data_IF_502863863442
#
_entry.id   IF_502863863442
#
_cell.length_a   1.000
_cell.length_b   1.000
_cell.length_c   1.000
_cell.angle_alpha   90.00
_cell.angle_beta   90.00
_cell.angle_gamma   90.00
#
_symmetry.space_group_name_H-M   'P 1'
#
loop_
_entity.id
_entity.type
_entity.pdbx_description
1 polymer ?
#
# COMPACT_ATOMS: atom_id res chain seq x y z
N UNK A 1 -10.83 3.66 9.74
CA UNK A 1 -11.45 5.04 8.91
C UNK A 1 -10.99 5.83 8.28
N UNK A 2 -11.50 6.20 6.84
CA UNK A 2 -11.19 7.11 6.03
C UNK A 2 -11.30 8.33 5.52
N UNK A 3 -11.07 9.02 4.99
CA UNK A 3 -11.20 10.29 4.52
C UNK A 3 -11.12 10.56 3.38
N UNK A 4 -11.91 10.79 2.06
CA UNK A 4 -11.38 10.79 0.68
C UNK A 4 -11.90 11.76 0.15
N UNK A 5 -11.26 12.69 -1.56
CA UNK A 5 -11.46 14.14 -1.80
C UNK A 5 -11.14 14.14 -3.15
N UNK A 6 -12.17 14.56 -3.74
CA UNK A 6 -12.07 15.15 -5.18
C UNK A 6 -11.92 16.50 -5.77
N UNK A 7 -9.72 16.82 -5.67
CA UNK A 7 -10.24 18.16 -5.67
C UNK A 7 -9.90 18.31 -7.18
N UNK A 8 -9.54 17.71 -8.32
CA UNK A 8 -9.70 17.94 -9.16
C UNK A 8 -11.48 17.45 -10.06
N UNK A 9 -12.20 18.43 -10.06
CA UNK A 9 -13.69 18.01 -10.35
C UNK A 9 -13.63 17.78 -11.84
N UNK A 10 -12.93 18.50 -12.42
CA UNK A 10 -13.06 18.51 -13.90
C UNK A 10 -11.75 17.77 -14.59
N UNK A 11 -11.95 16.72 -15.56
CA UNK A 11 -10.43 16.64 -16.39
C UNK A 11 -11.12 16.42 -17.72
N UNK A 12 -10.48 16.56 -18.55
CA UNK A 12 -10.15 16.50 -20.33
C UNK A 12 -10.41 14.45 -20.50
N UNK A 13 -11.27 14.36 -21.27
CA UNK A 13 -10.96 13.02 -21.69
C UNK A 13 -10.32 12.63 -23.11
N UNK A 14 -10.67 11.91 -23.49
CA UNK A 14 -9.74 11.32 -24.91
C UNK A 14 -9.90 12.36 -25.82
N UNK A 15 -11.57 12.87 -26.33
CA UNK A 15 -11.96 13.40 -26.91
C UNK A 15 -11.39 14.93 -26.53
N UNK A 16 -10.58 15.65 -25.73
CA UNK A 16 -10.66 16.96 -25.32
C UNK A 16 -12.19 17.41 -24.66
N UNK A 17 -12.62 17.09 -24.29
CA UNK A 17 -13.90 16.85 -23.53
C UNK A 17 -14.25 17.38 -22.15
N UNK A 18 -15.05 17.93 -21.59
CA UNK A 18 -14.30 18.14 -19.66
C UNK A 18 -15.58 17.18 -19.26
N UNK A 19 -15.03 16.51 -18.56
CA UNK A 19 -15.60 15.34 -17.77
C UNK A 19 -15.73 15.68 -16.34
N UNK A 20 -16.70 15.60 -15.44
CA UNK A 20 -16.80 15.28 -13.83
C UNK A 20 -15.99 14.17 -13.63
N UNK A 21 -15.60 14.18 -12.35
CA UNK A 21 -14.55 13.17 -11.51
C UNK A 21 -15.20 12.91 -10.62
N UNK A 22 -15.40 11.79 -10.29
CA UNK A 22 -16.52 11.28 -9.29
C UNK A 22 -15.48 10.57 -8.07
N UNK A 23 -14.06 10.02 -8.87
CA UNK A 23 -13.36 9.37 -8.47
C UNK A 23 -12.56 10.23 -7.08
N UNK A 24 -12.42 9.54 -5.90
CA UNK A 24 -11.08 10.41 -5.31
C UNK A 24 -9.60 10.77 -5.98
N UNK A 25 -9.25 11.43 -5.52
CA UNK A 25 -7.62 11.92 -6.01
C UNK A 25 -7.29 12.61 -4.73
N UNK A 26 -7.30 11.48 -3.66
CA UNK A 26 -6.82 12.23 -2.11
C UNK A 26 -7.28 10.91 -1.86
N UNK A 27 -6.98 10.00 -0.56
CA UNK A 27 -7.59 9.48 -0.13
C UNK A 27 -6.35 9.37 1.41
N UNK A 28 -6.93 9.16 3.00
CA UNK A 28 -6.30 9.47 4.14
C UNK A 28 -6.89 8.00 4.59
N UNK A 29 -5.90 7.00 5.34
CA UNK A 29 -6.76 6.16 5.77
C UNK A 29 -6.44 5.55 7.19
N UNK A 30 -6.70 5.60 7.86
CA UNK A 30 -6.18 5.54 9.50
C UNK A 30 -6.88 3.63 9.91
N UNK A 31 -6.20 3.52 10.43
CA UNK A 31 -6.28 1.92 10.71
C UNK A 31 -5.52 0.71 11.78
N UNK A 32 -6.50 0.37 12.85
CA UNK A 32 -5.87 -0.45 13.82
C UNK A 32 -5.75 -2.04 13.29
N UNK A 33 -4.15 -2.52 13.07
CA UNK A 33 -3.80 -3.61 12.52
C UNK A 33 -4.25 -4.89 13.59
N UNK A 34 -4.58 -5.81 13.11
CA UNK A 34 -5.04 -7.30 14.16
C UNK A 34 -3.84 -7.33 15.12
N UNK A 35 -2.56 -7.31 14.76
CA UNK A 35 -1.33 -7.07 15.93
C UNK A 35 -1.66 -5.95 17.08
N UNK A 36 -1.88 -5.13 16.81
CA UNK A 36 -2.48 -3.73 17.60
C UNK A 36 -1.43 -2.43 17.32
N UNK A 37 -1.03 -3.29 15.93
CA UNK A 37 -0.18 -1.98 15.06
C UNK A 37 -1.23 -0.70 14.46
N UNK A 38 -1.02 0.56 14.69
CA UNK A 38 -1.73 1.53 14.35
C UNK A 38 -0.77 2.00 12.59
N UNK A 39 -1.35 1.86 11.24
CA UNK A 39 -1.18 2.10 10.26
C UNK A 39 -2.13 3.61 9.79
N UNK A 40 -1.35 4.67 9.25
CA UNK A 40 -1.52 5.68 8.90
C UNK A 40 -1.26 5.60 7.18
N UNK A 41 -2.32 5.84 6.33
CA UNK A 41 -2.25 5.73 4.56
C UNK A 41 -2.05 6.83 4.04
N UNK A 42 -1.80 7.53 3.18
CA UNK A 42 -1.60 8.56 2.07
C UNK A 42 -1.72 8.28 1.14
N UNK A 43 -2.88 8.16 0.03
CA UNK A 43 -2.56 8.42 -1.06
C UNK A 43 -3.17 9.38 -1.89
N UNK A 44 -2.47 10.00 -2.65
CA UNK A 44 -2.91 11.63 -3.12
C UNK A 44 -1.74 11.55 -4.95
N UNK A 45 -2.49 11.91 -5.57
CA UNK A 45 -2.17 12.34 -7.10
C UNK A 45 -2.32 13.29 -7.71
N UNK A 46 -3.02 14.65 -6.42
CA UNK A 46 -2.83 15.82 -6.54
C UNK A 46 -1.64 16.69 -5.54
N UNK A 47 -0.78 16.57 -4.87
CA UNK A 47 -0.03 16.89 -3.96
C UNK A 47 1.17 17.30 -4.89
N UNK A 48 1.19 18.44 -4.88
CA UNK A 48 2.57 18.96 -5.59
C UNK A 48 3.78 19.01 -4.91
N UNK A 49 5.48 18.45 -5.26
CA UNK A 49 6.36 18.65 -4.47
C UNK A 49 6.11 17.81 -3.22
N UNK A 50 5.51 16.62 -3.81
CA UNK A 50 5.47 15.52 -2.54
C UNK A 50 6.83 14.69 -2.55
N UNK A 51 7.58 14.60 -1.13
CA UNK A 51 8.74 13.19 -1.33
C UNK A 51 8.42 12.10 -1.49
N UNK A 52 9.30 11.52 -1.86
CA UNK A 52 8.99 10.48 -2.39
C UNK A 52 8.24 9.21 -1.70
N UNK A 53 7.81 8.23 -2.43
CA UNK A 53 7.01 7.06 -1.67
C UNK A 53 7.80 6.65 -0.76
N UNK A 54 7.14 6.23 0.51
CA UNK A 54 8.13 5.57 1.69
C UNK A 54 7.04 4.84 2.59
N UNK A 55 7.42 3.87 3.26
CA UNK A 55 7.00 3.18 4.19
C UNK A 55 8.15 3.22 5.17
N UNK A 56 7.29 4.02 6.38
CA UNK A 56 7.77 4.10 7.72
C UNK A 56 7.48 2.80 8.58
N UNK A 57 8.30 1.89 9.60
CA UNK A 57 7.54 1.48 10.93
C UNK A 57 8.66 1.57 11.58
N UNK A 58 7.37 2.17 12.86
CA UNK A 58 7.81 2.39 14.27
C UNK A 58 8.21 1.24 15.30
N UNK A 59 8.78 0.33 15.44
CA UNK A 59 8.59 -0.71 16.30
C UNK A 59 9.00 -0.12 17.72
N UNK A 60 9.17 -0.89 18.89
CA UNK A 60 9.69 -1.10 19.96
C UNK A 60 11.45 -0.76 20.02
N UNK A 61 11.94 -1.94 19.44
CA UNK A 61 13.34 -1.83 19.22
C UNK A 61 13.93 -0.87 17.96
N UNK A 62 13.40 -0.04 16.88
CA UNK A 62 13.92 0.59 16.08
C UNK A 62 13.14 1.22 15.56
N UNK A 63 13.47 1.93 13.86
CA UNK A 63 12.49 2.11 13.02
C UNK A 63 13.25 1.32 11.41
N UNK A 64 12.37 1.21 10.67
CA UNK A 64 11.92 0.38 9.40
C UNK A 64 11.91 1.65 8.74
N UNK A 65 12.59 1.81 7.65
CA UNK A 65 11.96 2.59 6.43
C UNK A 65 12.29 1.81 4.77
N UNK A 66 10.80 1.50 3.91
CA UNK A 66 11.14 1.32 3.28
C UNK A 66 10.99 2.60 1.65
N UNK A 67 11.66 2.69 0.95
CA UNK A 67 12.20 3.65 0.08
C UNK A 67 11.82 2.65 -1.28
N UNK A 68 9.92 3.21 -1.56
CA UNK A 68 9.32 2.07 -2.30
C UNK A 68 10.39 2.37 -3.92
N UNK A 69 10.71 3.56 -4.21
CA UNK A 69 10.85 4.22 -5.81
C UNK A 69 12.32 3.33 -5.98
N UNK A 70 13.39 3.29 -4.91
CA UNK A 70 15.09 3.01 -5.31
C UNK A 70 14.73 1.13 -4.54
N UNK A 71 13.61 0.71 -4.16
CA UNK A 71 13.51 -0.39 -3.55
C UNK A 71 14.40 -1.06 -2.58
N UNK A 72 14.71 0.39 -1.69
CA UNK A 72 15.79 0.66 -0.59
C UNK A 72 15.14 0.06 0.79
N UNK A 73 15.87 -0.72 1.72
CA UNK A 73 15.37 -0.46 3.16
C UNK A 73 16.26 0.23 3.96
N UNK A 74 16.00 0.63 4.78
CA UNK A 74 17.03 1.33 5.89
C UNK A 74 16.28 1.17 7.10
N UNK A 75 17.18 0.83 8.31
CA UNK A 75 17.07 1.02 9.49
C UNK A 75 17.93 1.52 10.28
N UNK A 76 17.47 2.29 11.67
CA UNK A 76 18.07 2.18 13.14
C UNK A 76 17.04 1.75 14.11
N UNK A 77 17.81 1.73 15.08
CA UNK A 77 17.61 1.31 16.70
C UNK A 77 17.98 2.68 17.44
N UNK A 78 17.14 2.42 19.04
CA UNK A 78 17.06 3.38 19.95
C UNK A 78 18.23 3.98 20.00
N UNK A 79 19.27 3.32 19.74
CA UNK A 79 20.83 4.37 20.09
C UNK A 79 21.49 4.58 18.65
N UNK A 80 20.97 4.56 17.70
CA UNK A 80 21.37 5.31 16.82
C UNK A 80 20.90 6.82 16.32
N UNK A 81 21.74 7.18 15.78
CA UNK A 81 21.25 8.82 15.10
C UNK A 81 20.83 9.20 13.59
N UNK A 82 21.14 8.13 13.23
CA UNK A 82 20.17 7.88 11.70
C UNK A 82 19.73 6.78 11.60
N UNK A 83 19.39 6.66 10.24
CA UNK A 83 18.85 5.26 9.32
C UNK A 83 19.99 4.45 8.34
N UNK A 84 20.32 3.75 8.91
CA UNK A 84 21.23 3.00 7.51
C UNK A 84 20.96 2.27 6.80
N UNK A 85 21.40 2.15 5.34
CA UNK A 85 20.48 1.03 4.07
C UNK A 85 21.37 0.00 4.92
N UNK A 86 20.12 -0.88 4.83
CA UNK A 86 20.36 -2.46 5.03
C UNK A 86 20.95 -3.30 3.65
N UNK A 87 21.75 -3.78 3.18
CA UNK A 87 22.11 -4.37 2.24
C UNK A 87 21.79 -5.88 2.15
N UNK A 88 20.85 -5.56 1.03
CA UNK A 88 20.45 -7.15 0.67
C UNK A 88 20.94 -8.33 0.06
N UNK A 89 21.48 -9.74 0.49
CA UNK A 89 22.60 -10.49 -0.74
C UNK A 89 21.73 -10.93 -1.54
N UNK A 90 22.15 -11.29 -2.68
CA UNK A 90 21.21 -11.22 -3.65
C UNK A 90 20.54 -12.51 -3.68
N UNK A 91 20.97 -13.41 -3.17
CA UNK A 91 20.14 -14.40 -3.05
C UNK A 91 18.26 -14.18 -1.87
N UNK A 92 18.69 -13.39 -1.49
CA UNK A 92 17.65 -12.78 -0.54
C UNK A 92 16.51 -11.88 -0.87
N UNK A 93 17.42 -11.21 -2.37
CA UNK A 93 16.05 -10.41 -2.99
C UNK A 93 15.09 -11.26 -3.69
N UNK A 94 13.96 -10.47 -3.67
CA UNK A 94 12.74 -11.10 -4.17
C UNK A 94 12.38 -10.32 -5.38
N UNK A 95 12.20 -11.45 -6.70
CA UNK A 95 11.72 -11.35 -7.72
C UNK A 95 10.31 -11.25 -8.23
N UNK A 96 9.54 -11.01 -9.38
CA UNK A 96 8.71 -11.40 -10.10
C UNK A 96 8.42 -12.46 -10.94
N UNK A 97 7.61 -13.61 -9.89
CA UNK A 97 7.51 -14.63 -10.57
C UNK A 97 6.28 -15.15 -10.34
N UNK A 98 5.08 -14.13 -10.61
CA UNK A 98 3.90 -14.58 -10.35
C UNK A 98 3.57 -15.66 -11.54
N UNK A 99 3.75 -15.28 -12.51
CA UNK A 99 3.24 -16.29 -13.87
C UNK A 99 3.78 -17.33 -14.03
N UNK A 100 5.22 -17.45 -13.57
CA UNK A 100 6.28 -18.72 -13.20
C UNK A 100 5.64 -19.37 -11.97
N UNK A 101 5.17 -19.01 -11.08
CA UNK A 101 4.54 -19.82 -10.15
C UNK A 101 2.82 -19.84 -10.26
N UNK A 102 2.68 -19.47 -10.99
CA UNK A 102 1.09 -19.75 -11.47
C UNK A 102 1.00 -21.16 -12.48
N UNK A 103 1.90 -20.78 -13.35
CA UNK A 103 2.37 -22.02 -14.89
C UNK A 103 2.88 -23.42 -13.51
N UNK A 104 3.98 -22.97 -12.86
CA UNK A 104 4.60 -24.22 -12.14
C UNK A 104 3.51 -24.73 -11.16
N UNK A 105 2.26 -24.01 -10.23
CA UNK A 105 1.45 -25.02 -9.84
C UNK A 105 0.48 -25.78 -10.53
N UNK A 106 0.02 -24.89 -11.84
CA UNK A 106 -0.95 -25.72 -13.01
C UNK A 106 -0.23 -27.04 -13.30
N UNK A 107 0.83 -27.67 -13.12
CA UNK A 107 2.33 -28.25 -13.21
C UNK A 107 2.07 -29.11 -12.04
N UNK A 108 2.14 -28.98 -10.69
CA UNK A 108 2.40 -29.43 -9.78
C UNK A 108 3.40 -29.79 -9.11
N UNK A 109 4.43 -28.09 -10.09
CA UNK A 109 5.83 -28.64 -9.82
C UNK A 109 6.10 -27.68 -8.30
N UNK A 110 5.34 -26.12 -7.93
CA UNK A 110 5.22 -25.82 -6.70
C UNK A 110 4.33 -25.43 -6.41
N UNK A 111 4.08 -24.57 -5.41
CA UNK A 111 2.77 -23.86 -4.02
C UNK A 111 2.80 -22.52 -4.50
N UNK A 112 1.67 -21.33 -5.11
CA UNK A 112 1.74 -20.56 -4.83
C UNK A 112 1.68 -19.37 -3.92
N UNK A 113 3.09 -19.18 -3.55
CA UNK A 113 3.84 -18.49 -2.75
C UNK A 113 3.84 -17.09 -2.61
N UNK A 114 3.24 -16.35 -3.77
CA UNK A 114 2.75 -14.96 -3.46
C UNK A 114 1.44 -14.75 -4.49
N UNK A 115 0.44 -14.09 -3.28
CA UNK A 115 -0.34 -12.98 -4.21
C UNK A 115 -1.53 -14.30 -4.61
N UNK A 116 -2.15 -15.29 -3.79
CA UNK A 116 -3.13 -16.42 -4.22
C UNK A 116 -4.49 -15.79 -4.23
N UNK A 117 -5.76 -16.41 -4.57
CA UNK A 117 -6.91 -15.77 -4.66
C UNK A 117 -7.37 -15.15 -3.43
N UNK A 118 -7.30 -15.72 -2.69
CA UNK A 118 -7.60 -15.85 -1.12
C UNK A 118 -6.80 -14.38 -0.61
N UNK A 119 -6.06 -14.35 -1.30
CA UNK A 119 -5.36 -12.82 -0.85
C UNK A 119 -6.10 -11.58 -1.29
N UNK A 120 -5.99 -11.70 -2.61
CA UNK A 120 -7.04 -11.32 -3.29
C UNK A 120 -8.37 -10.48 -2.81
N UNK A 121 -9.14 -11.83 -2.17
CA UNK A 121 -10.28 -11.23 -1.74
C UNK A 121 -9.97 -10.01 -0.27
N UNK A 122 -9.11 -10.52 0.38
CA UNK A 122 -8.31 -9.83 1.52
C UNK A 122 -8.04 -8.42 0.67
N UNK A 123 -7.47 -8.14 0.04
CA UNK A 123 -7.23 -6.76 -0.81
C UNK A 123 -8.73 -6.21 -1.53
N UNK A 124 -9.37 -6.91 -1.66
CA UNK A 124 -10.89 -6.15 -2.05
C UNK A 124 -11.75 -5.82 -0.43
N UNK A 125 -11.42 -6.68 0.13
CA UNK A 125 -12.42 -5.99 1.04
C UNK A 125 -11.67 -5.28 1.65
N UNK A 126 -10.70 -4.55 2.11
CA UNK A 126 -9.98 -3.71 2.56
C UNK A 126 -10.10 -2.11 1.36
N UNK A 127 -10.64 -2.74 -0.02
CA UNK A 127 -10.59 -1.71 -0.91
C UNK A 127 -12.02 -1.24 -0.72
N UNK A 128 -12.74 -2.05 -0.09
CA UNK A 128 -14.46 -2.05 -0.20
C UNK A 128 -14.51 -1.38 1.28
N UNK A 129 -13.63 -1.46 2.53
CA UNK A 129 -13.76 -1.11 3.98
C UNK A 129 -13.62 0.40 3.47
N UNK A 130 -12.22 0.50 2.90
CA UNK A 130 -12.22 2.23 2.37
C UNK A 130 -13.15 2.72 1.90
N UNK A 131 -13.80 1.82 0.99
CA UNK A 131 -15.11 2.83 0.30
C UNK A 131 -16.28 2.99 1.29
N UNK A 132 -16.51 1.70 2.12
CA UNK A 132 -17.83 1.66 3.19
C UNK A 132 -17.21 2.99 4.09
N UNK A 133 -16.10 2.60 4.80
CA UNK A 133 -15.94 3.85 5.87
C UNK A 133 -15.77 5.48 5.36
N UNK A 134 -15.53 5.95 4.12
CA UNK A 134 -15.86 7.08 3.68
C UNK A 134 -17.44 7.13 3.62
N UNK A 135 -18.15 6.61 2.97
CA UNK A 135 -19.84 6.59 2.76
C UNK A 135 -20.92 6.73 4.27
N UNK A 136 -20.01 5.99 5.10
CA UNK A 136 -20.37 6.12 6.28
C UNK A 136 -19.87 6.86 7.26
N UNK A 137 -19.12 7.45 6.97
CA UNK A 137 -18.05 8.34 8.16
C UNK A 137 -17.63 7.62 9.32
N UNK A 138 -17.92 5.97 9.38
CA UNK A 138 -17.51 5.25 10.34
C UNK A 138 -16.18 4.03 9.61
N UNK A 139 -15.76 4.10 11.60
CA UNK A 139 -14.82 2.60 11.60
C UNK A 139 -15.67 1.48 10.39
N UNK A 140 -14.64 0.83 10.05
CA UNK A 140 -15.37 -0.28 9.52
C UNK A 140 -14.58 -1.43 9.78
N UNK A 141 -14.92 -2.55 10.16
CA UNK A 141 -14.21 -4.08 10.99
C UNK A 141 -14.03 -4.99 9.83
N UNK A 142 -12.53 -5.95 9.68
CA UNK A 142 -12.81 -6.72 8.38
C UNK A 142 -12.79 -7.69 9.06
N UNK A 143 -13.06 -9.04 8.96
CA UNK A 143 -13.86 -9.35 7.32
C UNK A 143 -15.34 -8.24 7.24
N UNK A 144 -15.58 -8.39 5.73
CA UNK A 144 -16.74 -7.60 5.54
C UNK A 144 -17.97 -8.58 5.67
#
# INVERSE_FOLDING_TARGET
ISITKVNVKKRKNENNDQEYISIPDHVEILSELYIGAIAHMRFSSVTGLAPDDKVWIFGSKGTLMLDINKMDIYMGTKNDSNLSKISIPKKDQGAWRVEEEFINAIRGLEEITHTNFQDGVKYMEFTEAVTKSMQLEKKINLPL
#
